data_IF_885421928431
#
_entry.id   IF_885421928431
#
_cell.length_a   1.000
_cell.length_b   1.000
_cell.length_c   1.000
_cell.angle_alpha   90.00
_cell.angle_beta   90.00
_cell.angle_gamma   90.00
#
_symmetry.space_group_name_H-M   'P 1'
#
loop_
_entity.id
_entity.type
_entity.pdbx_description
1 polymer ?
#
# COMPACT_ATOMS: atom_id res chain seq x y z
N UNK A 1 5.66 -6.41 -2.70
CA UNK A 1 4.51 -5.31 -3.12
C UNK A 1 2.93 -5.49 -3.60
N UNK A 2 1.96 -5.15 -3.75
CA UNK A 2 1.06 -5.44 -4.90
C UNK A 2 0.85 -4.12 -5.61
N UNK A 3 0.97 -4.54 -6.93
CA UNK A 3 1.34 -3.27 -7.99
C UNK A 3 0.01 -3.14 -8.62
N UNK A 4 -0.44 -1.71 -8.95
CA UNK A 4 -1.91 -2.11 -10.11
C UNK A 4 -0.92 -1.09 -11.21
N UNK A 5 -1.48 -2.03 -12.68
CA UNK A 5 -1.02 -0.84 -13.58
C UNK A 5 -2.88 -0.33 -14.53
N UNK A 6 -2.23 -0.12 -15.38
CA UNK A 6 -3.73 0.69 -15.86
C UNK A 6 -3.50 -0.98 -17.16
N UNK A 7 -3.00 -1.66 -17.38
CA UNK A 7 -2.91 -2.47 -18.43
C UNK A 7 -3.69 -3.94 -17.33
N UNK A 8 -3.04 -3.97 -16.48
CA UNK A 8 -3.07 -5.10 -15.41
C UNK A 8 -3.58 -4.60 -14.04
N UNK A 9 -4.57 -5.26 -13.55
CA UNK A 9 -4.75 -4.84 -12.04
C UNK A 9 -3.82 -4.67 -11.06
N UNK A 10 -4.54 -5.32 -9.73
CA UNK A 10 -3.25 -5.58 -8.70
C UNK A 10 -2.41 -6.87 -9.06
N UNK A 11 -1.49 -6.57 -9.35
CA UNK A 11 -0.79 -8.29 -8.52
C UNK A 11 0.69 -8.23 -7.88
N UNK A 12 0.52 -9.47 -6.91
CA UNK A 12 2.05 -9.16 -6.18
C UNK A 12 3.11 -9.49 -6.77
N UNK A 13 3.80 -8.46 -6.98
CA UNK A 13 5.37 -8.62 -7.56
C UNK A 13 6.39 -9.36 -6.08
N UNK A 14 6.49 -10.71 -6.56
CA UNK A 14 7.23 -11.60 -5.14
C UNK A 14 8.83 -11.26 -5.80
N UNK A 15 9.13 -10.22 -4.59
CA UNK A 15 10.73 -10.15 -4.49
C UNK A 15 11.27 -10.84 -3.75
N UNK A 16 12.81 -11.37 -3.83
CA UNK A 16 13.50 -12.20 -2.46
C UNK A 16 13.20 -11.05 -1.15
N UNK A 17 13.11 -11.58 -0.10
CA UNK A 17 12.99 -10.58 1.15
C UNK A 17 14.98 -11.05 1.43
N UNK A 18 15.11 -9.70 1.78
CA UNK A 18 16.67 -9.77 2.49
C UNK A 18 16.76 -10.25 3.80
N UNK A 19 17.76 -10.76 4.77
CA UNK A 19 17.48 -11.14 6.25
C UNK A 19 16.95 -9.73 7.18
N UNK A 20 16.59 -9.88 8.14
CA UNK A 20 16.30 -8.68 9.19
C UNK A 20 16.83 -7.63 9.41
N UNK A 21 16.51 -6.44 9.46
CA UNK A 21 17.34 -5.17 9.55
C UNK A 21 18.12 -5.35 11.17
N UNK A 22 19.74 -5.05 11.02
CA UNK A 22 20.78 -5.47 11.97
C UNK A 22 20.61 -6.87 12.32
N UNK A 23 20.77 -7.88 11.81
CA UNK A 23 20.95 -9.10 11.53
C UNK A 23 22.72 -9.17 11.90
N UNK A 24 23.04 -8.97 10.44
CA UNK A 24 24.27 -8.62 10.52
C UNK A 24 25.29 -7.41 9.47
N UNK A 25 25.91 -7.10 10.65
CA UNK A 25 26.92 -5.74 10.40
C UNK A 25 27.61 -5.76 9.08
N UNK A 26 27.02 -4.66 7.99
CA UNK A 26 28.02 -4.42 6.84
C UNK A 26 27.63 -5.38 5.50
N UNK A 27 26.09 -5.79 5.79
CA UNK A 27 24.88 -7.01 5.02
C UNK A 27 24.58 -5.33 3.72
N UNK A 28 24.95 -5.60 2.52
CA UNK A 28 23.97 -5.01 1.60
C UNK A 28 22.71 -5.86 1.21
N UNK A 29 21.61 -4.97 1.55
CA UNK A 29 20.11 -4.90 0.68
C UNK A 29 20.04 -5.62 -0.64
N UNK A 30 18.88 -6.21 -0.79
CA UNK A 30 18.52 -6.19 -2.44
C UNK A 30 17.46 -4.97 -2.67
N UNK A 31 18.00 -4.43 -3.55
CA UNK A 31 17.18 -3.12 -3.96
C UNK A 31 16.85 -3.70 -5.51
N UNK A 32 14.98 -2.78 -5.43
CA UNK A 32 14.26 -3.55 -6.49
C UNK A 32 13.70 -2.25 -7.11
N UNK A 33 13.68 -1.83 -8.29
CA UNK A 33 13.71 -0.48 -9.24
C UNK A 33 12.49 -0.94 -9.87
N UNK A 34 11.69 0.47 -9.52
CA UNK A 34 10.52 0.40 -10.33
C UNK A 34 9.84 1.30 -11.43
N UNK A 35 9.68 0.97 -12.64
CA UNK A 35 9.24 2.37 -13.50
C UNK A 35 7.78 2.63 -13.44
N UNK A 36 7.31 3.23 -12.80
CA UNK A 36 5.94 3.73 -12.59
C UNK A 36 5.25 4.37 -14.00
N UNK A 37 4.29 4.60 -14.61
CA UNK A 37 3.48 5.62 -14.82
C UNK A 37 2.47 6.26 -14.48
N UNK A 38 1.73 7.70 -14.62
CA UNK A 38 1.23 8.39 -14.13
C UNK A 38 -0.29 7.48 -14.02
N UNK A 39 -0.93 7.22 -12.70
CA UNK A 39 -1.62 6.67 -12.65
C UNK A 39 -1.68 5.00 -12.17
N UNK A 40 -0.59 4.37 -11.93
CA UNK A 40 0.27 3.40 -11.46
C UNK A 40 -0.15 3.91 -10.01
N UNK A 41 -0.62 2.57 -9.15
CA UNK A 41 -0.72 2.20 -7.96
C UNK A 41 0.33 1.55 -7.03
N UNK A 42 0.74 1.68 -6.05
CA UNK A 42 1.86 0.49 -4.66
C UNK A 42 0.69 0.46 -4.05
N UNK A 43 0.20 -0.85 -3.45
CA UNK A 43 -0.22 -0.96 -1.97
C UNK A 43 0.72 -1.87 -1.10
N UNK A 44 1.38 -1.05 -0.52
CA UNK A 44 2.53 -1.87 0.71
C UNK A 44 1.61 -2.76 1.93
N UNK A 45 1.83 -3.71 2.53
CA UNK A 45 1.45 -4.90 3.45
C UNK A 45 2.82 -4.98 4.40
N UNK A 46 2.47 -5.44 5.69
CA UNK A 46 3.20 -6.28 6.02
C UNK A 46 2.46 -8.14 6.12
N UNK A 47 3.07 -8.94 7.04
CA UNK A 47 2.63 -9.95 6.71
C UNK A 47 0.98 -10.39 7.59
N UNK A 48 1.34 -9.67 8.82
CA UNK A 48 0.27 -9.22 9.74
C UNK A 48 -0.97 -9.11 9.08
N UNK A 49 -1.19 -8.23 7.80
CA UNK A 49 -2.19 -8.63 7.02
C UNK A 49 -2.99 -9.69 6.42
N UNK A 50 -2.26 -10.63 5.41
CA UNK A 50 -2.27 -11.91 4.89
C UNK A 50 -2.78 -12.92 5.88
N UNK A 51 -1.61 -12.78 6.99
CA UNK A 51 -1.72 -13.75 8.04
C UNK A 51 -2.97 -13.85 9.22
N UNK A 52 -3.83 -12.38 9.07
CA UNK A 52 -4.89 -12.45 10.37
C UNK A 52 -5.61 -13.26 10.23
N UNK A 53 -6.30 -13.94 11.33
CA UNK A 53 -6.76 -15.36 11.06
C UNK A 53 -8.54 -15.11 11.70
N UNK A 54 -9.41 -15.71 10.77
CA UNK A 54 -10.93 -16.13 11.53
C UNK A 54 -11.07 -17.12 12.68
N UNK A 55 -12.35 -16.91 13.38
CA UNK A 55 -12.49 -17.69 14.26
C UNK A 55 -12.12 -19.28 13.84
N UNK A 56 -12.60 -19.63 12.72
CA UNK A 56 -11.98 -21.28 12.40
C UNK A 56 -10.66 -21.20 11.79
N UNK A 57 -9.60 -20.74 12.25
CA UNK A 57 -8.48 -20.48 12.35
C UNK A 57 -8.25 -20.51 10.93
N UNK A 58 -8.89 -20.35 9.71
CA UNK A 58 -8.33 -19.82 8.10
C UNK A 58 -7.83 -18.07 8.33
N UNK A 59 -6.70 -18.13 7.15
CA UNK A 59 -6.20 -16.54 6.97
C UNK A 59 -6.81 -15.92 6.12
N UNK A 60 -6.68 -14.85 6.39
CA UNK A 60 -7.33 -13.52 5.47
C UNK A 60 -6.87 -14.07 3.60
N UNK A 61 -5.30 -13.94 3.53
CA UNK A 61 -4.64 -14.53 2.78
C UNK A 61 -4.60 -13.55 1.52
N UNK A 62 -3.72 -13.82 0.50
CA UNK A 62 -3.13 -12.33 -0.03
C UNK A 62 -4.02 -12.99 -1.82
N UNK A 63 -5.22 -14.01 -1.90
CA UNK A 63 -5.80 -14.02 -2.61
C UNK A 63 -7.31 -13.48 -2.49
N UNK A 64 -7.47 -13.32 -1.14
CA UNK A 64 -8.71 -12.25 -0.45
C UNK A 64 -8.30 -10.81 -0.83
N UNK A 65 -7.13 -10.64 -0.45
CA UNK A 65 -6.54 -9.10 -0.48
C UNK A 65 -6.16 -8.88 -2.28
N UNK A 66 -6.14 -9.63 -3.08
CA UNK A 66 -5.87 -9.17 -4.34
C UNK A 66 -7.16 -9.10 -4.71
N UNK A 67 -8.44 -9.74 -4.41
CA UNK A 67 -9.66 -9.81 -4.79
C UNK A 67 -10.04 -8.37 -4.67
N UNK A 68 -10.16 -7.60 -3.39
CA UNK A 68 -11.00 -6.56 -3.00
C UNK A 68 -10.26 -5.63 -3.52
N UNK A 69 -8.72 -5.87 -3.75
CA UNK A 69 -7.76 -4.55 -4.21
C UNK A 69 -8.45 -4.65 -5.65
N UNK A 70 -8.82 -5.67 -6.79
CA UNK A 70 -9.02 -5.61 -7.94
C UNK A 70 -10.24 -5.31 -8.35
N UNK A 71 -11.43 -5.64 -7.36
CA UNK A 71 -13.00 -4.98 -7.26
C UNK A 71 -13.13 -4.05 -7.03
N UNK A 72 -11.94 -2.77 -6.72
CA UNK A 72 -12.09 -1.63 -6.09
C UNK A 72 -10.81 -0.77 -6.57
N UNK A 73 -10.62 -0.64 -8.03
CA UNK A 73 -9.71 -0.35 -9.03
C UNK A 73 -9.89 1.32 -8.93
N UNK A 74 -11.42 1.63 -8.57
CA UNK A 74 -11.69 2.94 -8.76
C UNK A 74 -11.30 4.06 -7.77
N UNK A 75 -11.49 3.03 -6.39
CA UNK A 75 -11.55 4.16 -4.96
C UNK A 75 -10.08 4.68 -4.90
N UNK A 76 -10.03 5.61 -4.31
CA UNK A 76 -8.90 6.43 -3.75
C UNK A 76 -8.02 5.85 -2.87
N UNK A 77 -6.82 6.02 -2.64
CA UNK A 77 -6.03 5.30 -1.60
C UNK A 77 -6.73 5.20 -0.37
N UNK A 78 -7.06 6.41 0.36
CA UNK A 78 -7.71 6.62 0.98
C UNK A 78 -8.91 5.19 1.42
N UNK A 79 -9.78 5.55 0.36
CA UNK A 79 -10.79 4.43 0.38
C UNK A 79 -10.49 3.21 0.24
N UNK A 80 -9.44 2.72 0.03
CA UNK A 80 -9.15 0.75 -0.39
C UNK A 80 -8.44 1.33 0.83
N UNK A 81 -7.51 1.53 1.33
CA UNK A 81 -6.87 1.50 2.96
C UNK A 81 -8.06 1.24 4.10
N UNK A 82 -9.21 2.02 3.99
CA UNK A 82 -10.44 1.84 4.88
C UNK A 82 -11.23 0.64 4.65
N UNK A 83 -11.00 0.32 3.09
CA UNK A 83 -12.01 -0.77 3.00
C UNK A 83 -11.24 -1.77 3.13
N UNK A 84 -9.81 -1.90 2.80
CA UNK A 84 -9.11 -2.77 3.00
C UNK A 84 -9.33 -3.65 4.83
N UNK A 85 -9.33 -2.53 5.70
CA UNK A 85 -9.05 -2.27 7.32
C UNK A 85 -10.48 -2.85 7.71
N UNK A 86 -11.34 -2.38 6.99
CA UNK A 86 -12.73 -2.65 7.51
C UNK A 86 -12.84 -4.31 7.18
N UNK A 87 -12.35 -4.89 5.78
CA UNK A 87 -12.67 -6.02 5.61
C UNK A 87 -12.00 -7.07 6.02
N UNK A 88 -10.79 -6.90 6.81
CA UNK A 88 -9.82 -7.69 7.77
C UNK A 88 -10.65 -8.02 8.78
N UNK A 89 -11.42 -6.98 9.80
CA UNK A 89 -11.33 -6.82 10.68
C UNK A 89 -12.96 -7.12 10.82
N UNK A 90 -13.84 -7.78 9.55
CA UNK A 90 -15.15 -8.28 9.38
C UNK A 90 -14.55 -9.57 9.59
N UNK A 91 -13.41 -10.03 8.48
CA UNK A 91 -12.96 -11.37 8.83
C UNK A 91 -12.48 -12.13 10.02
N UNK A 92 -11.57 -11.50 10.33
CA UNK A 92 -11.13 -11.75 11.76
C UNK A 92 -12.40 -12.12 13.06
N UNK A 93 -13.02 -11.37 12.96
CA UNK A 93 -14.32 -11.27 14.25
C UNK A 93 -14.46 -10.84 15.55
N UNK A 94 -14.11 -11.39 16.23
CA UNK A 94 -13.81 -11.25 17.88
C UNK A 94 -12.28 -11.83 17.61
N UNK A 95 -11.29 -12.33 16.92
CA UNK A 95 -10.23 -13.17 17.38
C UNK A 95 -9.59 -12.10 17.24
N UNK A 96 -8.82 -12.30 18.32
CA UNK A 96 -7.16 -11.27 18.39
C UNK A 96 -6.69 -11.21 17.64
N UNK A 97 -5.60 -10.35 17.14
CA UNK A 97 -5.05 -10.27 16.05
C UNK A 97 -3.76 -10.45 16.92
N UNK A 98 -2.82 -11.49 15.99
CA UNK A 98 -1.46 -11.84 16.89
C UNK A 98 -0.61 -10.94 16.12
N UNK A 99 -0.40 -10.10 15.14
CA UNK A 99 0.61 -9.65 14.98
C UNK A 99 0.23 -7.81 14.30
N UNK A 100 1.25 -7.35 14.25
CA UNK A 100 0.67 -5.80 13.72
C UNK A 100 0.25 -6.09 12.35
N UNK A 101 -0.93 -5.27 11.82
CA UNK A 101 -1.20 -5.27 10.38
C UNK A 101 -0.68 -3.28 10.10
N UNK A 102 -0.12 -3.49 9.06
CA UNK A 102 0.25 -2.01 8.94
C UNK A 102 0.07 -2.21 7.29
N UNK A 103 -0.53 -1.31 6.54
CA UNK A 103 -1.39 -0.86 5.07
C UNK A 103 -1.00 0.46 4.81
N UNK A 104 -0.54 0.89 3.08
CA UNK A 104 -0.05 1.72 2.58
C UNK A 104 -0.53 1.90 0.97
N UNK A 105 -1.12 2.46 0.91
CA UNK A 105 -1.24 2.68 -0.44
C UNK A 105 -0.85 4.61 -1.42
N UNK A 106 -0.84 4.51 -2.06
CA UNK A 106 -0.02 5.51 -3.09
C UNK A 106 0.31 5.26 -4.51
N UNK A 107 -0.62 6.55 -5.04
CA UNK A 107 -0.66 6.77 -6.36
C UNK A 107 0.51 7.85 -6.77
N UNK A 108 1.16 7.05 -8.26
CA UNK A 108 1.91 7.78 -8.87
C UNK A 108 1.41 8.71 -10.27
N UNK A 109 1.86 10.12 -10.30
CA UNK A 109 0.81 11.00 -10.81
C UNK A 109 1.72 11.34 -11.98
N UNK A 110 3.51 11.05 -12.11
CA UNK A 110 4.01 11.67 -13.12
C UNK A 110 5.02 12.98 -12.18
N UNK A 111 5.83 13.28 -12.69
CA UNK A 111 6.68 14.39 -12.69
C UNK A 111 5.51 15.92 -12.90
N UNK A 112 5.06 16.59 -11.96
CA UNK A 112 4.79 17.83 -12.38
C UNK A 112 5.90 18.62 -13.44
N UNK A 113 5.52 19.51 -14.34
CA UNK A 113 6.36 20.20 -15.43
C UNK A 113 6.63 21.31 -14.79
N UNK A 114 8.40 22.11 -14.81
CA UNK A 114 8.31 23.04 -13.84
C UNK A 114 7.66 24.41 -14.40
N UNK A 115 6.93 24.12 -15.36
CA UNK A 115 6.21 25.57 -15.78
C UNK A 115 4.91 25.43 -14.72
N UNK A 116 4.35 24.63 -14.21
CA UNK A 116 3.48 24.91 -13.33
C UNK A 116 3.94 25.56 -11.71
N UNK A 117 5.06 25.71 -11.20
CA UNK A 117 5.67 26.28 -10.71
C UNK A 117 5.83 27.59 -10.93
N UNK A 118 5.28 28.42 -12.12
CA UNK A 118 5.38 29.84 -12.24
C UNK A 118 3.90 30.65 -12.19
N UNK A 119 3.08 29.89 -12.52
CA UNK A 119 1.63 30.36 -13.14
C UNK A 119 0.88 29.33 -11.41
N UNK A 120 0.68 30.96 -10.49
CA UNK A 120 -0.16 30.40 -9.30
C UNK A 120 -1.47 29.98 -10.03
N UNK A 121 -1.98 28.89 -10.61
CA UNK A 121 -3.28 28.35 -10.73
C UNK A 121 -3.64 26.34 -10.22
N UNK A 122 -2.80 26.46 -8.75
CA UNK A 122 -3.72 25.39 -8.08
C UNK A 122 -5.55 25.22 -8.09
N UNK A 123 -5.31 24.09 -8.72
CA UNK A 123 -7.13 23.95 -8.32
C UNK A 123 -6.94 24.11 -7.08
N UNK A 124 -7.76 24.35 -6.28
CA UNK A 124 -8.27 24.51 -4.76
C UNK A 124 -8.71 23.05 -4.77
N UNK A 125 -7.96 21.50 -4.04
CA UNK A 125 -8.17 20.42 -3.93
C UNK A 125 -7.29 20.10 -2.68
N UNK A 126 -7.92 20.05 -1.86
CA UNK A 126 -7.57 20.09 -0.31
C UNK A 126 -6.17 19.18 0.11
N UNK A 127 -5.61 19.56 1.32
CA UNK A 127 -4.71 19.01 2.54
C UNK A 127 -4.65 17.81 2.03
N UNK A 128 -2.93 17.36 1.48
CA UNK A 128 -2.14 16.25 1.58
C UNK A 128 -1.21 16.02 0.58
N UNK A 129 -0.37 17.08 -0.20
CA UNK A 129 0.54 16.53 -0.75
C UNK A 129 2.06 16.76 0.02
N UNK A 130 2.55 15.55 -0.38
CA UNK A 130 3.79 15.26 -0.24
C UNK A 130 5.03 15.23 -0.84
N UNK A 131 6.05 16.15 -1.13
CA UNK A 131 6.97 16.34 -2.45
C UNK A 131 8.05 15.72 -1.60
N UNK A 132 8.84 14.12 -1.95
CA UNK A 132 10.03 14.04 -2.59
C UNK A 132 10.57 14.07 -3.85
N UNK A 133 11.91 14.69 -3.68
CA UNK A 133 12.77 14.51 -4.63
C UNK A 133 12.44 14.91 -6.33
N UNK A 134 11.34 15.38 -6.09
CA UNK A 134 10.93 16.01 -7.36
C UNK A 134 9.74 14.77 -8.44
N UNK A 135 9.12 14.00 -7.36
CA UNK A 135 8.26 13.20 -7.93
C UNK A 135 7.12 13.97 -6.58
N UNK A 136 5.92 14.12 -7.75
CA UNK A 136 4.63 14.19 -7.09
C UNK A 136 3.90 13.51 -6.84
N UNK A 137 3.82 12.55 -5.26
CA UNK A 137 3.10 11.99 -4.56
C UNK A 137 2.02 11.95 -4.65
N UNK A 138 0.70 12.47 -4.73
CA UNK A 138 -0.25 13.23 -4.64
C UNK A 138 -1.52 12.82 -3.71
N UNK A 139 -1.10 11.55 -3.37
CA UNK A 139 -1.78 11.23 -2.15
C UNK A 139 -0.86 9.86 -1.22
N UNK A 140 -0.33 9.64 -0.51
CA UNK A 140 0.01 8.57 0.71
C UNK A 140 -1.27 8.02 1.64
N UNK A 141 -1.97 7.21 2.04
CA UNK A 141 -2.38 6.66 3.02
C UNK A 141 -1.92 5.78 3.66
N UNK A 142 -2.07 5.77 4.87
CA UNK A 142 -0.84 5.00 6.03
C UNK A 142 -2.17 4.77 6.73
N UNK A 143 -1.88 3.24 6.93
CA UNK A 143 -3.01 2.76 8.27
C UNK A 143 -1.95 1.26 9.09
N UNK A 144 -2.10 1.55 10.85
CA UNK A 144 -1.74 0.61 11.66
C UNK A 144 -2.72 -0.03 12.64
N UNK A 145 -3.12 -1.24 12.36
CA UNK A 145 -3.50 -2.08 13.77
C UNK A 145 -2.39 -2.86 13.96
N UNK A 146 -2.87 -2.37 15.63
CA UNK A 146 -1.61 -3.07 16.52
C UNK A 146 -2.41 -4.11 16.86
N UNK A 147 -1.49 -5.63 17.46
CA UNK A 147 -1.73 -6.53 17.82
C UNK A 147 -2.33 -6.76 19.04
N UNK A 148 -3.26 -7.79 19.66
CA UNK A 148 -3.35 -7.72 21.28
C UNK A 148 -2.71 -8.55 21.68
N UNK A 149 -2.21 -8.33 23.12
CA UNK A 149 -1.22 -9.15 23.75
C UNK A 149 -2.38 -10.21 24.70
#
# INVERSE_FOLDING_TARGET
>A
PAIMTERDGYTIDKVQHGPPIGFIPGMDFIEYDYSLKPGDRIFLYTDGLPEAKAVNGDRFGTDRMLEILNSNRGKTNKEIVELMKNRVFSFAGNEPQFDDITMMSFTYYGQSKEEDRKEGTVPETKENETKFGGITLTEVTFEEIEAEE
#
